data_IF_002070897844
#
_entry.id   IF_002070897844
#
_cell.length_a   1.000
_cell.length_b   1.000
_cell.length_c   1.000
_cell.angle_alpha   90.00
_cell.angle_beta   90.00
_cell.angle_gamma   90.00
#
_symmetry.space_group_name_H-M   'P 1'
#
loop_
_entity.id
_entity.type
_entity.pdbx_description
1 polymer ?
#
# COMPACT_ATOMS: atom_id res chain seq x y z
N UNK A 1 15.05 17.23 -49.96
CA UNK A 1 13.82 16.00 -49.36
C UNK A 1 14.46 15.77 -48.17
N UNK A 2 13.57 15.98 -47.06
CA UNK A 2 14.16 15.91 -45.10
C UNK A 2 14.12 14.08 -45.22
N UNK A 3 15.49 13.52 -44.99
CA UNK A 3 15.05 12.49 -43.79
C UNK A 3 14.88 13.12 -42.70
N UNK A 4 13.47 12.59 -42.52
CA UNK A 4 13.46 12.62 -40.65
C UNK A 4 13.61 11.39 -40.25
N UNK A 5 14.11 11.36 -39.29
CA UNK A 5 14.57 10.44 -38.11
C UNK A 5 13.39 9.95 -38.03
N UNK A 6 13.04 8.72 -38.22
CA UNK A 6 12.08 7.68 -37.38
C UNK A 6 12.88 6.80 -36.21
N UNK A 7 13.17 7.84 -35.81
CA UNK A 7 14.34 6.91 -34.61
C UNK A 7 13.49 6.87 -33.08
N UNK A 8 13.53 5.59 -32.75
CA UNK A 8 13.40 4.44 -31.80
C UNK A 8 12.05 5.27 -30.73
N UNK A 9 11.71 5.74 -31.55
CA UNK A 9 10.49 6.38 -30.13
C UNK A 9 8.69 5.27 -29.90
N UNK A 10 8.77 4.70 -31.26
CA UNK A 10 7.81 3.78 -31.10
C UNK A 10 8.37 2.19 -30.50
N UNK A 11 9.14 1.86 -30.34
CA UNK A 11 9.76 0.69 -29.78
C UNK A 11 9.10 -0.03 -28.18
N UNK A 12 8.24 -0.81 -28.21
CA UNK A 12 7.81 -1.21 -26.72
C UNK A 12 8.21 -2.34 -26.11
N UNK A 13 8.80 -1.50 -24.93
CA UNK A 13 9.03 -2.61 -24.02
C UNK A 13 8.47 -3.22 -23.16
N UNK A 14 7.32 -3.25 -23.16
CA UNK A 14 6.54 -3.55 -22.35
C UNK A 14 5.30 -3.46 -23.10
N UNK A 15 4.19 -4.25 -23.64
CA UNK A 15 2.88 -4.45 -23.34
C UNK A 15 2.85 -5.46 -22.74
N UNK A 16 2.05 -4.96 -21.75
CA UNK A 16 0.52 -5.16 -20.72
C UNK A 16 -0.57 -5.52 -20.50
N UNK A 17 -1.45 -6.38 -21.90
CA UNK A 17 -2.56 -5.73 -22.41
C UNK A 17 -3.92 -5.48 -21.48
N UNK A 18 -4.17 -4.42 -21.58
CA UNK A 18 -5.24 -3.52 -20.94
C UNK A 18 -4.75 -3.07 -19.51
N UNK A 19 -3.63 -2.91 -19.17
CA UNK A 19 -2.84 -2.41 -18.14
C UNK A 19 -2.33 -1.06 -18.67
N UNK A 20 -1.35 -1.57 -18.90
CA UNK A 20 0.11 -0.49 -19.27
C UNK A 20 1.04 -0.63 -20.40
N UNK A 21 1.27 0.15 -21.24
CA UNK A 21 1.97 0.01 -22.12
C UNK A 21 3.62 1.11 -21.99
N UNK A 22 4.65 0.58 -22.15
CA UNK A 22 5.76 1.28 -22.13
C UNK A 22 6.41 1.11 -23.09
N UNK A 23 6.86 2.25 -23.58
CA UNK A 23 8.10 2.60 -24.70
C UNK A 23 9.23 2.90 -24.42
N UNK A 24 10.57 2.76 -25.37
CA UNK A 24 11.83 2.57 -24.81
C UNK A 24 11.86 4.23 -24.88
N UNK A 25 11.15 5.01 -25.52
CA UNK A 25 11.52 6.71 -25.31
C UNK A 25 11.07 7.02 -24.02
N UNK A 26 9.93 6.39 -23.11
CA UNK A 26 9.86 6.80 -21.91
C UNK A 26 8.53 7.07 -22.01
N UNK A 27 7.23 7.03 -22.97
CA UNK A 27 6.36 7.65 -22.94
C UNK A 27 5.65 6.42 -22.18
N UNK A 28 4.62 6.61 -21.84
CA UNK A 28 3.47 6.17 -20.80
C UNK A 28 2.39 5.76 -21.67
N UNK A 29 1.57 4.55 -21.62
CA UNK A 29 -0.03 4.29 -21.78
C UNK A 29 -0.42 3.43 -20.99
N UNK A 30 -1.38 4.11 -19.78
CA UNK A 30 -2.21 3.48 -19.23
C UNK A 30 -3.81 3.56 -19.74
N UNK A 31 -3.98 1.81 -19.16
CA UNK A 31 -5.04 2.00 -20.32
C UNK A 31 -6.59 1.44 -19.52
N UNK A 32 -6.16 1.65 -18.01
CA UNK A 32 -7.01 1.52 -16.78
C UNK A 32 -7.46 2.95 -16.18
N UNK A 33 -8.29 3.63 -16.83
CA UNK A 33 -8.49 4.94 -15.94
C UNK A 33 -8.74 4.87 -14.57
N UNK A 34 -8.30 6.40 -13.77
CA UNK A 34 -8.94 6.41 -12.53
C UNK A 34 -10.08 7.01 -12.70
N UNK A 35 -11.21 6.70 -12.07
CA UNK A 35 -12.43 7.07 -11.92
C UNK A 35 -12.29 7.96 -10.60
N UNK A 36 -12.05 8.92 -10.97
CA UNK A 36 -11.71 10.07 -9.98
C UNK A 36 -12.93 10.27 -8.66
N UNK A 37 -13.04 10.28 -7.48
CA UNK A 37 -13.73 10.51 -6.46
C UNK A 37 -13.27 11.62 -5.84
N UNK A 38 -14.05 13.22 -5.60
CA UNK A 38 -13.95 14.21 -5.00
C UNK A 38 -13.78 13.94 -3.26
N UNK A 39 -13.30 14.52 -2.69
CA UNK A 39 -12.96 14.24 -1.35
C UNK A 39 -14.32 14.97 -0.96
N UNK A 40 -15.27 14.25 0.00
CA UNK A 40 -16.48 14.51 0.23
C UNK A 40 -16.62 14.30 2.36
N UNK A 41 -17.68 14.48 2.71
CA UNK A 41 -17.98 13.25 3.71
C UNK A 41 -18.93 12.52 3.54
N UNK A 42 -19.22 11.60 3.42
CA UNK A 42 -19.83 10.00 3.47
C UNK A 42 -21.44 10.25 4.36
N UNK A 43 -22.05 10.14 3.53
CA UNK A 43 -23.36 10.35 3.94
C UNK A 43 -23.79 8.94 5.27
N UNK A 44 -23.51 7.93 4.49
CA UNK A 44 -23.53 6.37 5.26
C UNK A 44 -22.51 6.36 6.81
N UNK A 45 -21.66 6.21 6.72
CA UNK A 45 -20.17 6.96 7.79
C UNK A 45 -20.35 7.97 8.85
N UNK A 46 -20.40 9.20 8.01
CA UNK A 46 -20.38 10.72 8.55
C UNK A 46 -18.67 10.90 8.49
N UNK A 47 -18.12 9.78 7.96
CA UNK A 47 -16.27 10.83 7.48
C UNK A 47 -16.25 10.72 6.62
N UNK A 48 -15.43 12.27 7.10
CA UNK A 48 -14.62 13.49 5.96
C UNK A 48 -13.75 13.29 5.55
N UNK A 49 -13.82 13.67 4.21
CA UNK A 49 -12.08 13.41 3.52
C UNK A 49 -11.94 14.60 3.29
N UNK A 50 -10.31 14.60 2.97
CA UNK A 50 -10.00 16.02 2.27
C UNK A 50 -8.26 15.96 1.25
N UNK A 51 -8.33 16.48 0.63
CA UNK A 51 -6.68 16.14 -0.48
C UNK A 51 -5.38 17.39 0.64
N UNK A 52 -4.42 16.80 0.98
CA UNK A 52 -3.19 17.67 1.48
C UNK A 52 -2.25 17.01 0.70
N UNK A 53 -1.40 18.13 0.35
CA UNK A 53 0.04 18.13 0.34
C UNK A 53 1.31 17.68 1.16
N UNK A 54 2.19 16.61 0.63
CA UNK A 54 2.73 16.36 1.82
C UNK A 54 4.70 16.38 1.13
N UNK A 55 4.63 16.20 0.03
CA UNK A 55 5.76 16.87 -0.63
C UNK A 55 5.50 17.66 -1.51
N UNK A 56 5.35 18.72 -1.84
CA UNK A 56 4.79 19.72 -2.84
C UNK A 56 6.06 19.45 -4.42
N UNK A 57 7.27 19.44 -4.06
CA UNK A 57 8.13 19.74 -4.93
C UNK A 57 8.66 18.24 -5.79
N UNK A 58 7.80 17.33 -4.95
CA UNK A 58 8.03 15.95 -5.45
C UNK A 58 6.44 15.26 -6.04
N UNK A 59 5.41 16.66 -5.81
CA UNK A 59 4.29 15.94 -5.98
C UNK A 59 3.29 14.65 -5.24
N UNK A 60 4.08 14.62 -3.85
CA UNK A 60 3.34 13.79 -3.19
C UNK A 60 2.47 14.28 -2.11
N UNK A 61 1.17 13.59 -2.60
CA UNK A 61 0.06 14.12 -1.67
C UNK A 61 -0.79 13.15 -0.91
N UNK A 62 -1.75 13.26 -0.38
CA UNK A 62 -2.72 12.33 -0.12
C UNK A 62 -3.91 12.79 0.50
N UNK A 63 -4.87 11.85 0.73
CA UNK A 63 -6.19 12.37 1.32
C UNK A 63 -6.63 11.65 2.20
N UNK A 64 -6.84 12.18 3.59
CA UNK A 64 -7.37 12.07 4.83
C UNK A 64 -8.85 12.26 5.06
N UNK A 65 -9.00 10.69 5.86
CA UNK A 65 -10.13 10.41 6.51
C UNK A 65 -9.82 10.72 7.49
N UNK A 66 -11.30 11.48 7.87
CA UNK A 66 -11.80 11.72 9.48
C UNK A 66 -12.82 11.14 9.73
N UNK A 67 -13.16 10.05 10.49
CA UNK A 67 -14.17 9.29 11.27
C UNK A 67 -15.23 10.24 11.54
N UNK A 68 -16.18 9.73 12.02
CA UNK A 68 -17.36 10.96 12.72
C UNK A 68 -17.33 10.27 14.36
N UNK A 69 -17.11 11.92 14.73
CA UNK A 69 -17.44 11.39 16.73
C UNK A 69 -18.41 10.54 16.50
N UNK A 70 -18.68 9.65 17.90
CA UNK A 70 -19.83 8.43 18.11
C UNK A 70 -20.24 9.65 18.57
N UNK A 71 -21.67 8.76 18.50
CA UNK A 71 -23.09 9.85 18.83
C UNK A 71 -23.32 10.57 19.89
N UNK A 72 -22.46 10.50 21.10
CA UNK A 72 -22.68 11.47 22.46
C UNK A 72 -21.63 12.24 22.26
N UNK A 73 -21.26 12.81 21.22
CA UNK A 73 -20.77 14.27 20.15
C UNK A 73 -19.65 14.35 20.59
N UNK A 74 -18.43 13.71 21.41
CA UNK A 74 -16.71 13.66 21.31
C UNK A 74 -16.08 12.28 21.08
N UNK A 75 -14.78 11.99 20.18
CA UNK A 75 -14.18 11.08 20.64
C UNK A 75 -13.95 11.06 21.58
N UNK A 76 -13.45 9.73 22.79
CA UNK A 76 -13.17 9.52 24.05
C UNK A 76 -11.20 9.73 23.93
N UNK A 77 -11.07 10.42 22.90
CA UNK A 77 -9.46 10.40 23.13
C UNK A 77 -9.06 10.69 21.73
N UNK A 78 -7.66 10.60 21.21
CA UNK A 78 -7.18 10.35 20.34
C UNK A 78 -6.90 9.55 19.62
N UNK A 79 -7.10 9.51 18.05
CA UNK A 79 -7.26 8.57 17.16
C UNK A 79 -6.27 7.89 16.18
N UNK A 80 -6.22 6.52 16.38
CA UNK A 80 -5.13 6.04 15.73
C UNK A 80 -4.67 6.60 14.58
N UNK A 81 -3.70 6.20 13.80
CA UNK A 81 -3.26 6.96 11.87
C UNK A 81 -2.98 5.44 11.24
N UNK A 82 -3.70 5.24 10.13
CA UNK A 82 -3.17 4.16 9.53
C UNK A 82 -2.90 5.46 8.22
N UNK A 83 -1.56 5.34 7.86
CA UNK A 83 -0.86 5.05 6.54
C UNK A 83 -1.22 4.78 5.74
N UNK A 84 -1.53 4.72 4.37
CA UNK A 84 -1.78 3.58 3.52
C UNK A 84 -1.36 3.60 2.73
N UNK A 85 -1.51 2.76 1.59
CA UNK A 85 -0.59 2.99 0.24
C UNK A 85 -1.38 1.92 -0.79
N UNK A 86 -2.16 2.58 -1.92
CA UNK A 86 -2.84 1.61 -2.84
C UNK A 86 -2.11 0.91 -3.82
N UNK A 87 -2.63 -0.21 -4.29
CA UNK A 87 -1.50 -1.04 -5.13
C UNK A 87 -1.32 -0.57 -6.51
N UNK A 88 -1.79 -1.26 -7.65
CA UNK A 88 -1.79 -1.13 -9.22
C UNK A 88 -0.45 -1.27 -9.73
N UNK A 89 0.45 -2.15 -8.86
CA UNK A 89 1.50 -2.80 -9.09
C UNK A 89 2.82 -1.67 -10.17
N UNK A 90 2.66 -1.00 -8.73
CA UNK A 90 3.62 0.39 -8.55
C UNK A 90 3.30 0.88 -10.06
N UNK A 91 2.59 1.03 -10.69
CA UNK A 91 2.53 1.66 -12.22
C UNK A 91 0.83 2.75 -12.51
N UNK A 92 0.06 1.75 -11.59
CA UNK A 92 -1.46 2.53 -11.94
C UNK A 92 -2.05 2.38 -10.48
N UNK A 93 -3.16 3.36 -10.60
CA UNK A 93 -3.93 3.30 -9.63
C UNK A 93 -4.10 5.33 -8.89
N UNK A 94 -4.70 5.13 -8.31
CA UNK A 94 -4.57 6.76 -7.26
C UNK A 94 -5.12 6.51 -5.67
N UNK A 95 -4.92 7.08 -5.12
CA UNK A 95 -5.47 7.88 -3.61
C UNK A 95 -6.77 8.33 -3.64
N UNK A 96 -7.00 9.27 -5.08
CA UNK A 96 -7.97 9.74 -5.70
C UNK A 96 -9.47 8.89 -6.00
N UNK A 97 -8.86 7.12 -6.46
CA UNK A 97 -9.68 6.51 -7.59
C UNK A 97 -10.95 6.13 -6.39
N UNK A 98 -12.09 5.97 -6.91
CA UNK A 98 -13.26 5.61 -6.02
C UNK A 98 -13.58 4.61 -5.04
N UNK A 99 -13.01 3.06 -5.77
CA UNK A 99 -12.53 1.94 -5.13
C UNK A 99 -12.00 2.23 -3.91
N UNK A 100 -10.74 3.26 -4.22
CA UNK A 100 -9.89 3.19 -3.10
C UNK A 100 -10.77 4.09 -2.01
N UNK A 101 -10.67 5.06 -2.44
CA UNK A 101 -11.68 6.27 -1.84
C UNK A 101 -12.75 5.38 -0.95
N UNK A 102 -13.38 4.16 -1.33
CA UNK A 102 -14.71 3.55 -0.76
C UNK A 102 -13.81 2.70 0.27
N UNK A 103 -13.17 2.28 -0.15
CA UNK A 103 -11.91 1.44 0.82
C UNK A 103 -11.58 2.38 1.96
N UNK A 104 -10.52 3.35 2.13
CA UNK A 104 -10.14 4.06 2.83
C UNK A 104 -11.17 4.89 3.58
N UNK A 105 -12.17 5.36 3.28
CA UNK A 105 -13.47 5.59 4.32
C UNK A 105 -13.92 4.06 5.05
N UNK A 106 -14.10 3.42 4.42
CA UNK A 106 -14.55 1.81 5.32
C UNK A 106 -13.99 1.79 6.59
N UNK A 107 -12.25 1.67 6.07
CA UNK A 107 -11.83 1.49 7.02
C UNK A 107 -11.68 2.70 8.20
N UNK A 108 -11.51 3.86 7.76
CA UNK A 108 -11.50 5.06 8.64
C UNK A 108 -12.80 4.68 9.83
N UNK A 109 -13.94 4.30 9.32
CA UNK A 109 -15.32 4.68 9.82
C UNK A 109 -14.97 3.57 10.68
N UNK A 110 -15.03 1.94 10.35
CA UNK A 110 -14.54 0.49 10.90
C UNK A 110 -13.98 0.87 12.15
N UNK A 111 -12.69 1.21 12.07
CA UNK A 111 -11.24 1.20 12.97
C UNK A 111 -11.35 2.52 13.93
N UNK A 112 -12.16 3.14 13.83
CA UNK A 112 -12.05 5.11 14.54
C UNK A 112 -10.72 5.49 13.96
N UNK A 113 -10.21 5.25 12.99
CA UNK A 113 -8.86 5.48 12.67
C UNK A 113 -8.83 6.83 12.01
N UNK A 114 -7.90 8.05 12.04
CA UNK A 114 -7.45 8.77 10.93
C UNK A 114 -6.89 8.23 9.71
N UNK A 115 -7.73 7.58 8.64
CA UNK A 115 -6.67 7.18 7.36
C UNK A 115 -5.95 8.23 6.64
N UNK A 116 -4.76 7.97 6.24
CA UNK A 116 -3.61 8.88 5.25
C UNK A 116 -3.08 8.24 4.06
N UNK A 117 -4.29 8.03 3.28
CA UNK A 117 -4.16 7.56 1.92
C UNK A 117 -3.38 8.10 1.00
N UNK A 118 -2.12 7.78 0.61
CA UNK A 118 -1.00 8.65 -0.16
C UNK A 118 -0.87 8.35 -1.23
N UNK A 119 -0.85 9.64 -1.78
CA UNK A 119 -1.15 9.32 -3.40
C UNK A 119 0.75 9.60 -3.74
N UNK A 120 1.49 8.57 -3.86
CA UNK A 120 2.50 8.44 -4.14
C UNK A 120 2.96 8.42 -5.96
N UNK A 121 4.24 9.02 -6.70
CA UNK A 121 4.56 8.79 -7.55
C UNK A 121 4.61 7.07 -8.61
N UNK A 122 4.71 7.35 -9.79
CA UNK A 122 3.91 6.49 -10.18
C UNK A 122 5.36 5.37 -11.34
N UNK A 123 5.99 4.05 -11.01
CA UNK A 123 6.58 3.82 -12.19
C UNK A 123 6.00 3.42 -13.42
N UNK A 124 6.66 3.68 -14.58
CA UNK A 124 8.57 3.72 -14.48
C UNK A 124 8.64 5.22 -14.90
N UNK A 125 7.93 6.12 -14.45
CA UNK A 125 8.33 7.55 -14.56
C UNK A 125 9.19 7.66 -13.56
N UNK A 126 8.72 7.17 -12.43
CA UNK A 126 10.17 7.22 -10.94
C UNK A 126 9.60 5.62 -10.49
N UNK A 127 11.32 5.18 -11.17
CA UNK A 127 11.17 3.45 -10.63
C UNK A 127 11.18 3.58 -8.78
N UNK A 128 10.96 2.18 -8.53
CA UNK A 128 10.36 1.94 -7.23
C UNK A 128 10.75 2.26 -6.10
N UNK A 129 12.36 2.52 -6.26
CA UNK A 129 12.98 3.10 -5.19
C UNK A 129 12.84 4.60 -4.72
N UNK A 130 12.31 5.08 -5.91
CA UNK A 130 11.42 6.74 -5.44
C UNK A 130 10.39 6.48 -4.60
N UNK A 131 9.54 5.53 -5.19
CA UNK A 131 8.01 5.07 -4.32
C UNK A 131 8.20 4.87 -3.08
N UNK A 132 9.71 4.06 -2.70
CA UNK A 132 9.57 3.89 -1.10
C UNK A 132 10.51 5.26 -0.79
N UNK A 133 11.04 6.09 -0.66
CA UNK A 133 11.19 7.48 -0.33
C UNK A 133 10.01 8.18 -0.09
N UNK A 134 9.10 8.36 -1.69
CA UNK A 134 7.42 8.66 -0.92
C UNK A 134 6.55 8.32 0.38
N UNK A 135 7.23 7.14 0.20
CA UNK A 135 5.99 6.26 1.67
C UNK A 135 6.92 6.87 2.78
N UNK A 136 7.93 6.71 3.26
CA UNK A 136 9.03 7.08 4.19
C UNK A 136 8.80 9.11 4.81
N UNK A 137 8.67 9.26 3.40
CA UNK A 137 8.36 11.00 3.33
C UNK A 137 6.94 11.55 3.88
N UNK A 138 6.49 10.18 3.83
CA UNK A 138 4.80 10.63 3.98
C UNK A 138 4.74 10.03 5.81
N UNK A 139 5.39 9.36 5.92
CA UNK A 139 5.59 8.74 7.42
C UNK A 139 5.96 9.99 8.38
N UNK A 140 7.40 10.65 7.97
CA UNK A 140 7.72 11.60 8.17
C UNK A 140 7.15 12.84 8.71
N UNK A 141 6.21 12.86 7.47
CA UNK A 141 5.31 14.34 7.12
C UNK A 141 4.19 13.75 8.69
N UNK A 142 3.75 12.55 8.46
CA UNK A 142 2.67 12.20 10.30
C UNK A 142 3.18 12.40 11.47
N UNK A 143 4.90 11.87 11.36
CA UNK A 143 5.53 11.89 12.92
C UNK A 143 5.95 13.39 13.04
N UNK A 144 6.02 14.76 12.01
CA UNK A 144 6.09 16.00 12.56
C UNK A 144 4.96 16.16 13.47
N UNK A 145 4.00 15.72 13.19
CA UNK A 145 2.60 16.49 13.96
C UNK A 145 3.11 16.17 15.51
N UNK A 146 3.51 15.39 16.25
CA UNK A 146 4.21 14.68 17.67
C UNK A 146 5.03 15.91 17.90
N UNK A 147 5.80 16.59 17.10
CA UNK A 147 6.49 17.41 18.01
C UNK A 147 5.80 19.37 17.39
N UNK A 148 4.67 19.19 16.88
CA UNK A 148 3.53 20.22 16.68
C UNK A 148 4.73 21.00 15.84
N UNK A 149 4.97 20.69 15.10
CA UNK A 149 5.55 20.69 13.50
C UNK A 149 5.02 20.91 12.11
N UNK A 150 4.00 19.87 12.39
CA UNK A 150 2.81 19.37 11.28
C UNK A 150 2.18 20.37 11.24
N UNK A 151 1.59 20.70 9.76
CA UNK A 151 0.77 22.12 9.54
C UNK A 151 -0.79 21.45 8.90
N UNK A 152 -1.14 20.15 9.26
CA UNK A 152 -2.40 19.44 8.90
C UNK A 152 -3.17 19.54 10.45
N UNK A 153 -4.58 20.71 10.37
CA UNK A 153 -4.82 20.46 11.99
C UNK A 153 -5.65 19.15 12.09
N UNK A 154 -6.01 18.34 11.39
CA UNK A 154 -6.60 17.02 11.75
C UNK A 154 -6.02 16.21 12.37
N UNK A 155 -4.74 16.10 11.94
CA UNK A 155 -3.46 15.12 12.70
C UNK A 155 -3.45 15.80 13.78
N UNK A 156 -2.95 17.38 14.25
CA UNK A 156 -2.94 18.01 15.68
C UNK A 156 -3.92 18.11 16.32
N UNK A 157 -5.13 18.16 16.10
CA UNK A 157 -6.50 18.00 16.77
C UNK A 157 -6.37 16.70 17.07
N UNK A 158 -6.62 15.84 16.38
CA UNK A 158 -7.33 14.21 16.65
C UNK A 158 -6.22 13.22 16.62
N UNK A 159 -5.12 13.70 16.06
CA UNK A 159 -3.84 11.94 15.93
C UNK A 159 -3.63 11.64 17.04
N UNK A 160 -3.72 10.40 17.34
CA UNK A 160 -2.74 9.53 18.45
C UNK A 160 -1.19 9.12 17.98
N UNK A 161 -0.20 9.65 17.75
CA UNK A 161 0.72 9.71 17.31
C UNK A 161 1.79 8.07 18.18
N UNK A 162 1.15 7.67 19.16
CA UNK A 162 1.45 6.60 20.15
C UNK A 162 1.20 5.59 19.45
N UNK A 163 0.47 5.67 18.35
CA UNK A 163 -0.52 4.42 17.69
C UNK A 163 -0.64 4.81 16.60
N UNK A 164 0.56 4.80 15.90
CA UNK A 164 0.42 5.15 13.89
C UNK A 164 0.88 4.03 13.64
N UNK A 165 -0.06 3.18 12.37
CA UNK A 165 -0.22 1.89 11.83
C UNK A 165 0.43 2.41 10.08
N UNK A 166 0.64 0.93 9.52
CA UNK A 166 0.86 1.39 7.71
C UNK A 166 0.34 0.51 7.54
N UNK A 167 0.03 0.54 6.43
CA UNK A 167 -0.78 -0.97 5.49
C UNK A 167 -0.42 0.07 3.84
N UNK A 168 -1.28 -1.25 3.46
CA UNK A 168 -1.08 -1.21 1.87
C UNK A 168 -2.23 -2.58 1.57
N UNK A 169 -2.39 -1.89 0.04
CA UNK A 169 -3.01 -3.27 -0.92
C UNK A 169 -1.71 -3.65 -2.16
N UNK A 170 -1.66 -4.35 -1.98
CA UNK A 170 -0.64 -5.18 -3.97
C UNK A 170 0.42 -4.56 -3.40
N UNK A 171 1.14 -3.62 -4.70
CA UNK A 171 2.08 -3.11 -4.71
C UNK A 171 2.44 -2.11 -3.45
N UNK A 172 0.98 -1.51 -3.00
CA UNK A 172 1.77 -0.86 -2.10
C UNK A 172 1.52 -1.39 -0.28
N UNK A 173 1.12 -2.76 -0.12
CA UNK A 173 1.77 -3.56 0.60
C UNK A 173 2.73 -3.78 0.67
N UNK A 174 3.54 -4.20 -0.71
CA UNK A 174 4.89 -4.12 -0.90
C UNK A 174 6.04 -2.88 -0.16
N UNK A 175 5.31 -1.26 -0.93
CA UNK A 175 5.65 -0.48 -0.04
C UNK A 175 5.41 -0.03 1.64
N UNK A 176 4.75 -0.48 2.03
CA UNK A 176 4.44 -0.77 3.31
C UNK A 176 5.38 -1.90 4.11
N UNK A 177 5.60 -2.72 3.61
CA UNK A 177 6.82 -3.21 4.18
C UNK A 177 7.79 -2.59 4.12
N UNK A 178 8.59 -2.37 2.90
CA UNK A 178 10.10 -1.36 3.26
C UNK A 178 9.73 -0.82 4.01
N UNK A 179 8.80 0.28 3.99
CA UNK A 179 8.64 1.42 4.76
C UNK A 179 8.73 1.10 6.69
N UNK A 180 8.62 -0.08 6.69
CA UNK A 180 8.40 -1.02 7.98
C UNK A 180 9.55 -1.67 8.06
N UNK A 181 10.44 -1.94 7.55
CA UNK A 181 11.41 -2.70 7.34
C UNK A 181 12.55 -0.94 7.45
N UNK A 182 12.36 -0.20 7.03
CA UNK A 182 13.07 0.98 7.35
C UNK A 182 13.21 1.70 8.50
N UNK A 183 12.07 1.96 9.00
CA UNK A 183 11.77 1.86 10.54
C UNK A 183 12.25 1.22 11.77
N UNK A 184 12.32 0.23 11.53
CA UNK A 184 13.38 -0.60 12.59
C UNK A 184 15.36 -0.30 12.41
N UNK A 185 15.58 0.35 11.54
CA UNK A 185 16.75 0.85 11.37
C UNK A 185 17.03 2.40 11.68
N UNK A 186 16.08 3.17 11.26
CA UNK A 186 15.77 4.70 11.13
C UNK A 186 15.19 5.01 11.87
N UNK A 187 14.98 5.89 12.84
CA UNK A 187 13.77 6.85 13.35
C UNK A 187 13.23 7.33 12.56
N UNK A 188 11.47 7.37 12.21
CA UNK A 188 10.17 8.48 12.07
C UNK A 188 11.00 9.81 12.50
N UNK A 189 11.54 10.13 13.44
CA UNK A 189 11.54 11.01 14.47
C UNK A 189 10.37 11.69 15.47
N UNK A 190 10.73 12.27 16.45
CA UNK A 190 10.19 12.88 17.07
C UNK A 190 9.31 11.79 18.23
N UNK A 191 10.38 10.44 18.39
CA UNK A 191 9.84 9.72 19.25
C UNK A 191 8.40 8.76 18.63
N UNK A 192 7.98 9.03 17.75
CA UNK A 192 7.33 8.16 16.75
C UNK A 192 7.63 6.86 16.46
N UNK A 193 6.98 5.95 16.39
CA UNK A 193 7.43 4.28 16.11
C UNK A 193 5.82 3.63 15.83
N UNK A 194 6.38 2.59 14.84
CA UNK A 194 5.30 2.10 14.41
C UNK A 194 4.53 0.88 14.98
N UNK A 195 3.04 0.95 15.36
CA UNK A 195 2.44 0.23 16.04
C UNK A 195 2.22 -1.39 15.55
N UNK A 196 1.89 -1.00 14.22
CA UNK A 196 1.77 -2.14 13.06
C UNK A 196 1.67 -2.33 11.92
N UNK A 197 1.57 -3.23 11.11
CA UNK A 197 2.08 -3.23 9.78
C UNK A 197 0.60 -4.41 9.23
N UNK A 198 0.06 -3.54 8.01
CA UNK A 198 -1.15 -4.74 7.38
C UNK A 198 -0.94 -4.56 6.28
N UNK A 199 -0.63 -5.94 5.55
CA UNK A 199 -0.52 -6.49 4.51
C UNK A 199 -1.54 -6.70 3.87
N UNK A 200 -1.84 -6.27 2.97
CA UNK A 200 -3.18 -6.86 2.31
C UNK A 200 -2.90 -7.13 0.88
N UNK A 201 -3.35 -8.59 0.71
CA UNK A 201 -2.60 -9.42 -1.00
C UNK A 201 -1.11 -8.98 -1.24
N UNK A 202 -0.31 -9.17 -0.10
CA UNK A 202 0.88 -8.36 -0.48
C UNK A 202 1.76 -8.91 -1.79
N UNK A 203 2.37 -7.86 -3.02
CA UNK A 203 2.98 -8.18 -3.89
C UNK A 203 4.42 -8.34 -3.87
N UNK A 204 4.52 -9.59 -3.43
CA UNK A 204 5.99 -10.13 -3.39
C UNK A 204 6.16 -11.76 -4.36
N UNK A 205 6.86 -11.72 -5.00
CA UNK A 205 7.28 -12.81 -6.36
C UNK A 205 8.41 -13.58 -5.73
N UNK A 206 8.98 -14.35 -6.71
CA UNK A 206 9.83 -15.15 -6.35
C UNK A 206 9.27 -17.28 -6.10
N UNK A 207 10.03 -18.01 -6.78
CA UNK A 207 10.02 -19.28 -6.49
C UNK A 207 8.32 -19.99 -7.35
N UNK A 208 8.03 -20.69 -6.70
CA UNK A 208 6.61 -21.49 -7.79
C UNK A 208 5.47 -20.45 -7.64
N UNK A 209 4.59 -20.52 -7.76
CA UNK A 209 3.52 -19.29 -7.56
C UNK A 209 2.47 -20.65 -7.29
N UNK A 210 1.24 -20.23 -6.27
CA UNK A 210 0.27 -20.97 -5.45
C UNK A 210 -0.91 -21.16 -6.54
N UNK A 211 -1.46 -22.15 -6.42
CA UNK A 211 -2.66 -22.79 -7.32
C UNK A 211 -3.28 -21.45 -7.44
N UNK A 212 -3.89 -21.52 -8.63
CA UNK A 212 -4.93 -20.14 -8.80
C UNK A 212 -5.27 -20.72 -10.06
N UNK A 213 -6.62 -19.75 -10.21
CA UNK A 213 -7.36 -20.19 -11.77
C UNK A 213 -6.46 -19.42 -12.72
N UNK A 214 -6.81 -19.44 -14.53
CA UNK A 214 -6.64 -18.68 -15.60
C UNK A 214 -6.61 -17.20 -15.16
N UNK A 215 -6.90 -16.45 -14.67
CA UNK A 215 -6.91 -15.09 -14.38
C UNK A 215 -5.86 -14.97 -13.67
N UNK A 216 -5.61 -15.78 -12.03
CA UNK A 216 -4.94 -15.45 -11.50
C UNK A 216 -3.40 -15.82 -12.20
N UNK A 217 -3.41 -16.70 -13.19
CA UNK A 217 -1.99 -16.84 -13.76
C UNK A 217 -1.78 -15.67 -14.98
N UNK A 218 -2.71 -15.34 -15.53
CA UNK A 218 -2.90 -14.34 -16.33
C UNK A 218 -2.19 -12.71 -15.46
N UNK A 219 -2.46 -12.54 -14.59
CA UNK A 219 -2.14 -11.32 -13.75
C UNK A 219 -0.88 -11.49 -12.96
N UNK A 220 -0.51 -12.76 -12.67
CA UNK A 220 0.78 -13.36 -12.42
C UNK A 220 1.86 -13.42 -13.25
N UNK A 221 1.15 -13.50 -14.46
CA UNK A 221 2.85 -13.38 -15.94
C UNK A 221 2.78 -12.05 -16.08
N UNK A 222 1.84 -11.19 -16.18
CA UNK A 222 1.74 -9.13 -16.48
C UNK A 222 2.94 -8.86 -15.46
N UNK A 223 2.24 -9.62 -14.04
CA UNK A 223 3.46 -8.99 -12.58
C UNK A 223 5.11 -9.09 -12.76
N UNK A 224 5.07 -10.41 -13.56
CA UNK A 224 6.61 -10.95 -13.26
C UNK A 224 6.96 -10.26 -14.48
N UNK A 225 6.36 -9.58 -15.95
CA UNK A 225 7.09 -8.87 -16.12
C UNK A 225 7.16 -7.54 -16.34
N UNK A 226 6.57 -6.91 -15.18
CA UNK A 226 6.21 -5.88 -15.14
C UNK A 226 7.10 -5.19 -14.28
N UNK A 227 7.81 -5.86 -13.40
CA UNK A 227 9.36 -5.88 -11.98
C UNK A 227 10.47 -5.31 -12.63
N UNK A 228 10.88 -5.44 -14.04
CA UNK A 228 12.34 -4.94 -14.62
C UNK A 228 11.62 -3.61 -14.92
N UNK A 229 10.72 -3.53 -15.22
CA UNK A 229 10.29 -2.02 -15.70
C UNK A 229 10.09 -1.12 -14.91
N UNK A 230 9.18 -1.21 -13.82
CA UNK A 230 9.38 -0.66 -12.66
C UNK A 230 10.64 -0.78 -11.72
N UNK A 231 11.39 -1.33 -11.49
CA UNK A 231 12.22 -1.53 -10.89
C UNK A 231 13.82 -1.70 -11.80
N UNK A 232 14.19 -0.86 -12.51
CA UNK A 232 15.41 -0.67 -13.20
C UNK A 232 16.65 -1.28 -12.39
N UNK A 233 17.33 -2.14 -13.14
CA UNK A 233 18.56 -2.82 -12.50
C UNK A 233 18.55 -4.20 -11.20
N UNK A 234 17.15 -4.42 -11.14
CA UNK A 234 16.75 -5.58 -10.79
C UNK A 234 17.49 -7.10 -11.09
N UNK A 235 17.70 -7.81 -9.71
CA UNK A 235 18.32 -9.25 -10.26
C UNK A 235 17.22 -10.56 -10.77
N UNK A 236 16.02 -9.70 -11.04
CA UNK A 236 15.04 -10.53 -11.22
C UNK A 236 14.09 -11.16 -9.75
N UNK A 237 13.12 -11.85 -10.32
CA UNK A 237 11.78 -11.81 -9.18
C UNK A 237 12.35 -12.60 -8.09
N UNK A 238 13.08 -13.83 -8.14
CA UNK A 238 13.84 -14.47 -7.64
C UNK A 238 14.53 -14.20 -6.53
N UNK A 239 15.39 -13.22 -6.57
CA UNK A 239 16.89 -12.83 -6.31
C UNK A 239 16.45 -11.45 -6.01
N UNK A 240 15.65 -10.38 -6.07
CA UNK A 240 15.76 -9.46 -5.93
C UNK A 240 14.90 -8.84 -4.41
N UNK A 241 15.46 -8.60 -3.45
CA UNK A 241 14.79 -8.60 -2.05
C UNK A 241 13.93 -7.73 -2.07
N UNK A 242 13.79 -6.13 -3.24
CA UNK A 242 12.58 -5.69 -3.67
C UNK A 242 11.64 -6.04 -3.82
N UNK A 243 11.19 -7.26 -4.24
CA UNK A 243 9.90 -7.93 -4.66
C UNK A 243 9.94 -9.22 -3.88
N UNK A 244 11.07 -9.88 -3.54
CA UNK A 244 11.35 -11.08 -2.39
C UNK A 244 11.65 -10.92 -1.08
N UNK A 245 11.16 -10.56 -0.17
CA UNK A 245 11.90 -10.23 1.18
C UNK A 245 12.40 -11.77 1.11
N UNK A 246 12.26 -12.85 0.86
CA UNK A 246 13.01 -14.12 1.28
C UNK A 246 13.85 -14.26 0.56
N UNK A 247 14.48 -13.04 -0.39
CA UNK A 247 15.34 -13.68 -1.32
C UNK A 247 16.94 -13.96 -0.52
N UNK A 248 17.61 -14.62 -0.75
CA UNK A 248 19.32 -14.90 -0.36
C UNK A 248 19.54 -13.65 -0.37
N UNK A 249 20.24 -12.77 0.89
CA UNK A 249 20.74 -11.80 0.98
C UNK A 249 19.54 -10.48 1.25
N UNK A 250 18.38 -10.64 1.30
CA UNK A 250 17.21 -10.01 1.66
C UNK A 250 17.27 -9.57 3.18
N UNK A 251 17.27 -8.47 3.84
CA UNK A 251 17.40 -8.07 4.83
C UNK A 251 16.26 -9.04 6.30
N UNK A 252 16.90 -9.52 7.20
CA UNK A 252 16.28 -10.37 7.87
C UNK A 252 15.03 -9.76 8.73
N UNK A 253 13.94 -10.25 8.44
CA UNK A 253 12.76 -9.79 9.28
C UNK A 253 12.61 -9.57 10.15
N UNK A 254 13.50 -10.32 11.48
CA UNK A 254 13.71 -9.73 12.48
C UNK A 254 13.60 -8.02 12.86
N UNK A 255 14.43 -7.47 12.16
CA UNK A 255 14.35 -6.17 12.07
C UNK A 255 13.24 -5.10 11.68
N UNK A 256 12.00 -5.99 11.57
CA UNK A 256 11.02 -4.96 11.28
C UNK A 256 10.47 -4.15 12.37
N UNK A 257 10.52 -2.78 12.20
CA UNK A 257 10.28 -1.84 12.97
C UNK A 257 8.98 -1.54 13.77
N UNK A 258 7.78 -2.67 13.49
CA UNK A 258 6.56 -2.63 14.21
C UNK A 258 6.20 -4.01 14.84
N UNK A 259 5.59 -3.21 15.91
CA UNK A 259 5.05 -4.64 17.31
C UNK A 259 4.35 -5.62 16.83
N UNK A 260 3.17 -5.05 15.35
CA UNK A 260 2.10 -6.22 15.47
C UNK A 260 2.33 -6.40 13.64
N UNK A 261 1.70 -7.11 12.91
CA UNK A 261 1.51 -7.55 11.64
C UNK A 261 0.17 -8.66 11.23
N UNK A 262 -0.42 -8.32 10.44
CA UNK A 262 -1.36 -8.43 9.94
C UNK A 262 -1.27 -8.64 8.25
N UNK A 263 -1.32 -10.03 7.90
CA UNK A 263 -1.81 -10.66 6.31
C UNK A 263 -2.64 -10.95 6.40
N UNK A 264 -3.28 -10.14 4.99
CA UNK A 264 -4.59 -10.66 4.51
C UNK A 264 -4.64 -10.92 3.51
N UNK A 265 -5.08 -12.23 2.82
CA UNK A 265 -4.85 -13.01 1.55
C UNK A 265 -6.21 -13.33 0.93
N UNK A 266 -6.54 -13.74 -0.10
CA UNK A 266 -7.34 -14.20 -0.99
C UNK A 266 -6.99 -16.02 -1.25
N UNK A 267 -8.09 -16.47 -0.87
CA UNK A 267 -7.92 -17.88 -1.26
C UNK A 267 -7.21 -18.58 -2.83
N UNK A 268 -7.41 -17.68 -3.38
CA UNK A 268 -7.75 -17.98 -5.04
C UNK A 268 -6.28 -16.52 -5.47
N UNK A 269 -6.06 -15.80 -4.53
CA UNK A 269 -4.79 -14.95 -4.89
C UNK A 269 -3.45 -15.87 -5.60
N UNK A 270 -3.06 -15.49 -6.65
CA UNK A 270 -1.67 -16.47 -7.51
C UNK A 270 -0.45 -15.75 -6.45
N UNK A 271 -0.51 -14.96 -5.23
CA UNK A 271 0.27 -14.57 -4.31
C UNK A 271 0.06 -15.29 -3.10
N UNK A 272 -1.26 -16.48 -2.65
CA UNK A 272 -1.40 -16.15 -1.56
C UNK A 272 -0.44 -17.17 -0.90
N UNK A 273 0.62 -18.43 -1.19
CA UNK A 273 1.52 -19.16 -0.54
C UNK A 273 2.71 -17.89 -0.53
N UNK A 274 3.02 -16.79 -0.93
CA UNK A 274 3.65 -16.15 -0.63
C UNK A 274 3.78 -14.83 0.10
N UNK A 275 2.15 -15.17 0.92
CA UNK A 275 1.77 -14.34 1.78
C UNK A 275 2.00 -15.21 2.96
N UNK A 276 2.15 -16.52 2.80
CA UNK A 276 1.86 -17.51 4.02
C UNK A 276 3.31 -17.79 3.86
N UNK A 277 4.22 -17.99 2.81
CA UNK A 277 5.82 -17.83 3.22
C UNK A 277 6.13 -16.94 4.00
N UNK A 278 5.90 -15.53 3.69
CA UNK A 278 5.84 -14.25 4.28
C UNK A 278 5.98 -14.88 6.29
N UNK A 279 4.70 -14.53 5.94
CA UNK A 279 4.15 -15.65 8.05
C UNK A 279 5.22 -16.29 8.48
N UNK A 280 5.34 -17.38 7.55
CA UNK A 280 6.08 -18.47 8.02
C UNK A 280 7.73 -18.04 8.64
N UNK A 281 8.03 -17.15 7.27
CA UNK A 281 9.41 -16.67 7.51
C UNK A 281 9.81 -15.17 8.91
N UNK A 282 8.64 -14.64 8.81
CA UNK A 282 8.83 -13.81 9.90
C UNK A 282 8.40 -14.55 11.03
N UNK A 283 7.50 -15.49 11.29
CA UNK A 283 7.05 -16.27 12.73
C UNK A 283 8.86 -17.05 13.33
N UNK A 284 9.34 -17.25 12.14
CA UNK A 284 10.92 -18.37 11.94
C UNK A 284 12.26 -17.26 12.29
N UNK A 285 11.78 -16.15 12.08
CA UNK A 285 13.24 -14.57 11.72
C UNK A 285 13.70 -14.43 13.42
N UNK A 286 13.29 -14.74 14.44
CA UNK A 286 13.16 -14.24 15.57
C UNK A 286 12.36 -12.41 15.77
N UNK A 287 11.44 -12.22 15.13
CA UNK A 287 10.72 -11.29 15.25
C UNK A 287 10.23 -11.37 16.49
N UNK A 288 9.87 -10.57 17.42
CA UNK A 288 8.64 -10.46 18.87
C UNK A 288 8.19 -9.81 19.17
N UNK A 289 7.40 -9.53 17.63
CA UNK A 289 6.07 -9.04 17.84
C UNK A 289 4.90 -10.00 17.52
N UNK A 290 3.60 -9.40 17.41
CA UNK A 290 2.48 -10.18 16.92
C UNK A 290 2.17 -10.57 15.51
N UNK A 291 2.00 -11.56 15.09
CA UNK A 291 1.44 -11.92 14.06
C UNK A 291 0.37 -13.11 13.36
N UNK A 292 -0.42 -12.16 12.90
CA UNK A 292 -1.95 -12.22 12.38
C UNK A 292 -2.05 -12.64 11.29
N UNK A 293 -2.79 -13.80 10.69
CA UNK A 293 -2.86 -13.97 9.06
C UNK A 293 -4.05 -14.08 9.22
N UNK A 294 -4.85 -13.94 8.19
CA UNK A 294 -6.09 -13.69 7.28
C UNK A 294 -6.73 -14.04 6.20
N UNK A 295 -7.67 -15.00 5.58
CA UNK A 295 -7.44 -15.73 4.36
C UNK A 295 -9.10 -15.89 4.11
N UNK A 296 -9.50 -14.98 3.21
CA UNK A 296 -10.64 -15.35 2.23
C UNK A 296 -10.41 -16.37 1.45
N UNK A 297 -11.81 -17.65 1.80
CA UNK A 297 -11.77 -18.60 0.85
C UNK A 297 -12.74 -17.98 -0.76
N UNK A 298 -11.72 -18.58 -1.47
CA UNK A 298 -12.84 -18.21 -2.59
C UNK A 298 -12.59 -17.59 -3.47
N UNK A 299 -11.50 -16.28 -3.15
CA UNK A 299 -11.47 -14.45 -3.14
C UNK A 299 -10.00 -14.81 -3.97
N UNK A 300 -10.41 -13.86 -5.27
CA UNK A 300 -9.00 -13.42 -5.64
C UNK A 300 -8.76 -12.48 -5.49
N UNK A 301 -7.52 -11.86 -6.07
CA UNK A 301 -6.65 -10.87 -5.77
C UNK A 301 -7.15 -9.49 -5.82
N UNK A 302 -7.30 -8.67 -4.89
CA UNK A 302 -7.54 -7.22 -4.91
C UNK A 302 -9.72 -7.13 -4.69
N UNK A 303 -9.96 -8.52 -4.38
CA UNK A 303 -11.30 -8.63 -3.85
C UNK A 303 -11.97 -7.57 -3.11
N UNK A 304 -11.42 -7.14 -2.64
CA UNK A 304 -12.14 -5.94 -1.48
C UNK A 304 -12.31 -4.40 -2.31
N UNK A 305 -11.56 -4.42 -3.42
CA UNK A 305 -11.72 -3.13 -4.00
C UNK A 305 -12.85 -3.54 -5.16
N UNK A 306 -12.73 -4.61 -6.17
CA UNK A 306 -13.78 -4.96 -7.04
C UNK A 306 -14.98 -5.11 -6.71
N UNK A 307 -15.05 -6.22 -5.47
CA UNK A 307 -16.22 -6.53 -4.77
C UNK A 307 -16.54 -6.07 -3.36
N UNK A 308 -16.36 -4.29 -2.89
CA UNK A 308 -16.83 -4.00 -1.29
C UNK A 308 -17.50 -4.53 -0.54
N UNK A 309 -18.76 -4.99 -1.28
CA UNK A 309 -19.78 -4.86 -0.40
C UNK A 309 -20.41 -6.11 -0.42
N UNK A 310 -18.84 -7.32 -0.76
CA UNK A 310 -19.04 -8.99 -0.24
C UNK A 310 -18.87 -9.29 0.70
N UNK A 311 -19.40 -10.31 1.76
CA UNK A 311 -19.67 -10.93 2.77
C UNK A 311 -17.86 -10.96 3.52
N UNK A 312 -16.79 -11.37 2.60
CA UNK A 312 -15.68 -11.20 2.84
C UNK A 312 -15.11 -10.05 2.52
N UNK A 313 -15.15 -9.00 2.22
CA UNK A 313 -14.63 -7.73 1.66
C UNK A 313 -14.62 -6.61 3.39
N UNK A 314 -16.39 -7.13 3.25
CA UNK A 314 -16.91 -6.67 5.03
C UNK A 314 -15.84 -7.48 5.84
N UNK A 315 -15.68 -8.98 6.28
CA UNK A 315 -15.24 -9.49 7.00
C UNK A 315 -13.52 -9.00 6.94
N UNK A 316 -12.28 -8.40 5.91
CA UNK A 316 -11.51 -8.04 6.02
C UNK A 316 -11.76 -6.10 6.80
N UNK A 317 -12.48 -5.75 6.01
CA UNK A 317 -12.03 -4.19 7.26
C UNK A 317 -12.97 -4.05 8.71
N UNK A 318 -13.10 -5.25 9.06
CA UNK A 318 -13.53 -5.70 10.50
C UNK A 318 -12.22 -6.66 11.04
N UNK A 319 -11.93 -7.41 10.30
CA UNK A 319 -9.99 -7.90 11.29
C UNK A 319 -9.55 -6.76 11.04
N UNK A 320 -8.93 -5.82 9.83
CA UNK A 320 -8.12 -5.07 10.13
C UNK A 320 -8.56 -3.53 11.06
N UNK A 321 -10.14 -3.47 11.38
CA UNK A 321 -10.47 -2.44 12.73
C UNK A 321 -9.86 -3.01 13.58
N UNK A 322 -10.54 -3.83 13.75
CA UNK A 322 -9.81 -5.10 15.05
C UNK A 322 -8.70 -5.31 15.43
N UNK A 323 -7.48 -5.25 14.81
CA UNK A 323 -6.22 -5.01 14.70
C UNK A 323 -5.95 -4.13 14.80
N UNK A 324 -6.10 -2.89 14.32
CA UNK A 324 -5.57 -1.28 14.40
C UNK A 324 -6.62 -1.20 15.84
N UNK A 325 -7.48 -1.43 16.56
CA UNK A 325 -7.71 -0.89 17.82
C UNK A 325 -7.06 -0.96 18.93
N UNK A 326 -6.47 -2.42 18.98
CA UNK A 326 -5.79 -3.28 20.01
C UNK A 326 -4.01 -2.44 19.74
N UNK A 327 -3.53 -1.89 19.37
CA UNK A 327 -1.75 -1.07 18.81
C UNK A 327 -1.95 -0.10 19.44
#
# INVERSE_FOLDING_TARGET
MANADAGDGGEVILDAPGFIRVYRSGRVERFLPVDFAPPSTDAATGVSSKDVAILPDACVSARIYLPAPPSSGSYSGKLPVLVFFHGGGFCLGSAFDAAVHAHANRLAAAASAIVVSVEYRLAPEHPVSALYGDAWAALQWVAAHAAGRGQEPWLTAHADLGRVHVGGESAGANIAHHAAMRAGSEELGHGVKLSSLVLIHPYFLGGESSETDEMGVALLRELVRLWPVVCPGTSGCDGDPLINPMAEGAPNLASLGCRRVLVCVGGKDPMRGRGSLYCEKLKGSGWRGELEDWEADGQGHGFHLSCPMSAEAEAQVRVIAEFLSYG
#
